data_IF_741765314185
#
_entry.id   IF_741765314185
#
_cell.length_a   1.000
_cell.length_b   1.000
_cell.length_c   1.000
_cell.angle_alpha   90.00
_cell.angle_beta   90.00
_cell.angle_gamma   90.00
#
_symmetry.space_group_name_H-M   'P 1'
#
loop_
_entity.id
_entity.type
_entity.pdbx_description
1 polymer ?
#
# COMPACT_ATOMS: atom_id res chain seq x y z
N UNK A 1 -6.16 -49.54 17.66
CA UNK A 1 -6.28 -47.92 17.22
C UNK A 1 -4.93 -47.64 17.03
N UNK A 2 -4.41 -46.82 15.79
CA UNK A 2 -3.00 -46.65 15.55
C UNK A 2 -3.04 -45.14 16.44
N UNK A 3 -2.76 -44.60 17.31
CA UNK A 3 -2.49 -43.19 17.71
C UNK A 3 -1.55 -42.83 16.61
N UNK A 4 -2.28 -42.18 15.55
CA UNK A 4 -1.75 -41.25 14.18
C UNK A 4 -1.96 -39.73 14.87
N UNK A 5 -0.40 -39.27 14.60
CA UNK A 5 -0.81 -37.49 14.56
C UNK A 5 -1.61 -36.88 13.64
N UNK A 6 -2.75 -36.00 14.00
CA UNK A 6 -3.32 -35.11 12.71
C UNK A 6 -2.35 -34.30 11.65
N UNK A 7 -2.91 -35.08 10.49
CA UNK A 7 -2.09 -34.14 9.45
C UNK A 7 -2.19 -32.51 9.58
N UNK A 8 -3.27 -31.77 10.40
CA UNK A 8 -2.80 -30.52 10.32
C UNK A 8 -1.78 -30.28 11.05
N UNK A 9 -1.73 -31.04 12.48
CA UNK A 9 -0.19 -30.85 13.16
C UNK A 9 1.15 -30.98 12.41
N UNK A 10 1.43 -31.76 11.26
CA UNK A 10 2.32 -31.70 10.56
C UNK A 10 2.71 -30.77 9.79
N UNK A 11 1.34 -30.38 9.19
CA UNK A 11 1.57 -29.61 7.79
C UNK A 11 1.37 -27.80 8.67
N UNK A 12 1.13 -27.96 9.89
CA UNK A 12 1.06 -26.58 10.70
C UNK A 12 2.93 -26.53 10.66
N UNK A 13 3.28 -27.52 11.67
CA UNK A 13 4.73 -27.21 11.88
C UNK A 13 5.77 -27.58 10.66
N UNK A 14 5.27 -27.83 9.42
CA UNK A 14 6.13 -27.79 8.32
C UNK A 14 6.05 -26.23 7.91
N UNK A 15 4.88 -25.77 7.51
CA UNK A 15 5.06 -24.38 7.59
C UNK A 15 5.42 -23.14 8.48
N UNK A 16 5.48 -23.62 10.14
CA UNK A 16 5.88 -23.00 10.91
C UNK A 16 8.00 -23.04 10.19
N UNK A 17 8.42 -23.96 10.09
CA UNK A 17 9.69 -24.65 10.13
C UNK A 17 10.29 -23.50 8.76
N UNK A 18 9.33 -23.65 7.40
CA UNK A 18 9.50 -22.85 6.32
C UNK A 18 10.17 -21.24 6.72
N UNK A 19 9.10 -21.08 7.62
CA UNK A 19 9.28 -19.16 7.97
C UNK A 19 10.46 -18.86 9.05
N UNK A 20 10.57 -19.64 10.19
CA UNK A 20 11.78 -19.87 10.83
C UNK A 20 12.92 -19.94 10.22
N UNK A 21 13.79 -18.57 11.09
CA UNK A 21 14.94 -18.20 10.62
C UNK A 21 15.93 -18.20 11.58
N UNK A 22 17.28 -18.81 11.99
CA UNK A 22 18.31 -18.72 12.98
C UNK A 22 18.63 -17.25 13.25
N UNK A 23 18.33 -16.68 14.36
CA UNK A 23 18.50 -15.41 15.02
C UNK A 23 17.04 -14.44 14.65
N UNK A 24 16.11 -14.92 14.35
CA UNK A 24 15.23 -14.38 13.98
C UNK A 24 14.28 -14.27 14.65
N UNK A 25 13.36 -13.47 15.44
CA UNK A 25 12.06 -13.67 16.39
C UNK A 25 10.93 -14.73 15.99
N UNK A 26 11.06 -15.48 16.13
CA UNK A 26 9.66 -16.45 16.06
C UNK A 26 8.17 -15.90 15.55
N UNK A 27 7.88 -14.56 16.58
CA UNK A 27 6.44 -13.86 16.07
C UNK A 27 6.71 -13.44 14.46
N UNK A 28 7.84 -13.29 14.05
CA UNK A 28 7.75 -13.17 12.62
C UNK A 28 7.07 -14.36 11.57
N UNK A 29 7.59 -15.02 12.15
CA UNK A 29 7.31 -16.38 11.21
C UNK A 29 5.97 -16.77 11.36
N UNK A 30 5.48 -16.25 12.36
CA UNK A 30 3.67 -16.59 12.93
C UNK A 30 3.43 -15.47 11.88
N UNK A 31 3.38 -14.30 11.64
CA UNK A 31 3.26 -13.06 10.48
C UNK A 31 3.28 -13.58 9.06
N UNK A 32 4.12 -13.94 8.61
CA UNK A 32 4.59 -15.06 7.34
C UNK A 32 3.29 -15.88 7.17
N UNK A 33 3.77 -17.16 8.64
CA UNK A 33 2.69 -17.87 8.56
C UNK A 33 0.83 -17.51 8.32
N UNK A 34 0.73 -16.56 8.98
CA UNK A 34 -0.90 -15.98 8.85
C UNK A 34 -1.04 -15.32 7.49
N UNK A 35 0.17 -14.79 7.29
CA UNK A 35 0.12 -13.88 5.43
C UNK A 35 -0.13 -15.24 4.36
N UNK A 36 0.56 -16.41 4.45
CA UNK A 36 0.96 -17.45 3.82
C UNK A 36 -0.97 -18.31 3.80
N UNK A 37 -1.29 -18.15 4.77
CA UNK A 37 -2.90 -19.11 5.46
C UNK A 37 -3.51 -18.04 4.38
N UNK A 38 -3.64 -16.74 3.96
CA UNK A 38 -4.46 -15.93 3.34
C UNK A 38 -4.10 -16.04 1.86
N UNK A 39 -3.13 -16.51 1.17
CA UNK A 39 -3.07 -16.89 -0.23
C UNK A 39 -3.73 -17.55 -0.61
N UNK A 40 -4.02 -17.22 -2.13
CA UNK A 40 -4.96 -18.33 -3.35
C UNK A 40 -4.13 -19.71 -3.53
N UNK A 41 -5.02 -20.34 -3.35
CA UNK A 41 -4.15 -21.84 -3.56
C UNK A 41 -4.40 -22.49 -4.87
N UNK A 42 -2.88 -22.72 -5.30
CA UNK A 42 -3.13 -23.26 -6.67
C UNK A 42 -3.69 -24.20 -6.70
N UNK A 43 -4.45 -24.82 -7.82
CA UNK A 43 -5.08 -26.26 -8.43
C UNK A 43 -4.15 -27.31 -7.94
N UNK A 44 -4.94 -28.24 -6.78
CA UNK A 44 -4.02 -29.00 -6.91
C UNK A 44 -2.99 -29.11 -5.61
N UNK A 45 -2.43 -27.87 -5.36
CA UNK A 45 -1.62 -27.52 -3.79
C UNK A 45 -2.66 -27.85 -2.46
N UNK A 46 -2.23 -28.27 -1.50
CA UNK A 46 -2.38 -28.28 0.01
C UNK A 46 -2.76 -26.69 0.23
N UNK A 47 -4.03 -26.36 1.22
CA UNK A 47 -4.23 -25.19 1.87
C UNK A 47 -3.47 -25.04 3.05
N UNK A 48 -2.54 -24.08 3.01
CA UNK A 48 -1.92 -23.49 4.59
C UNK A 48 -2.60 -23.77 5.44
N UNK A 49 -2.34 -24.96 6.58
CA UNK A 49 -3.53 -24.27 7.99
C UNK A 49 -3.22 -23.03 8.52
N UNK A 50 -4.58 -22.67 9.12
CA UNK A 50 -4.41 -21.47 10.00
C UNK A 50 -3.69 -21.21 11.19
N UNK A 51 -3.19 -20.36 11.38
CA UNK A 51 -1.90 -20.58 13.01
C UNK A 51 -3.11 -20.08 13.57
N UNK A 52 -2.93 -20.12 14.96
CA UNK A 52 -3.89 -19.98 16.02
C UNK A 52 -3.81 -18.40 16.25
N UNK A 53 -4.67 -17.80 16.18
CA UNK A 53 -5.24 -16.54 16.05
C UNK A 53 -4.60 -15.79 17.47
N UNK A 54 -5.05 -16.32 18.67
CA UNK A 54 -4.23 -15.95 19.64
C UNK A 54 -2.71 -15.57 19.49
N UNK A 55 -2.02 -16.49 18.77
CA UNK A 55 -0.85 -16.68 18.65
C UNK A 55 -0.26 -15.12 17.32
N UNK A 56 -0.63 -14.99 17.06
CA UNK A 56 -1.28 -13.88 15.75
C UNK A 56 -1.25 -13.07 15.76
N UNK A 57 -2.38 -12.43 17.15
CA UNK A 57 -2.22 -11.47 18.00
C UNK A 57 -1.25 -10.63 18.79
N UNK A 58 -0.71 -12.23 19.69
CA UNK A 58 0.48 -11.94 20.29
C UNK A 58 1.62 -11.19 19.49
N UNK A 59 1.71 -11.95 18.30
CA UNK A 59 2.72 -10.87 17.47
C UNK A 59 2.76 -9.79 16.76
N UNK A 60 1.20 -9.95 16.59
CA UNK A 60 0.62 -8.75 15.92
C UNK A 60 1.13 -7.15 16.62
N UNK A 61 0.73 -7.57 18.42
CA UNK A 61 1.58 -6.15 19.49
C UNK A 61 2.42 -6.30 19.76
N UNK A 62 3.28 -7.23 19.66
CA UNK A 62 4.65 -7.36 19.83
C UNK A 62 5.55 -6.00 18.88
N UNK A 63 5.17 -6.42 17.52
CA UNK A 63 5.41 -5.69 16.21
C UNK A 63 5.18 -4.36 16.44
N UNK A 64 3.96 -3.82 16.35
CA UNK A 64 3.13 -2.84 16.64
C UNK A 64 3.47 -1.86 17.64
N UNK A 65 3.69 -2.34 19.02
CA UNK A 65 4.38 -1.91 20.31
C UNK A 65 5.79 -1.22 19.81
N UNK A 66 6.74 -1.42 18.61
CA UNK A 66 7.82 -1.77 18.21
C UNK A 66 7.97 -0.65 16.99
N UNK A 67 6.74 -0.24 16.38
CA UNK A 67 6.30 0.26 14.87
C UNK A 67 7.31 1.56 15.15
N UNK A 68 7.46 2.29 13.87
CA UNK A 68 7.47 3.89 13.80
C UNK A 68 6.40 4.49 14.24
N UNK A 69 5.78 3.96 13.81
CA UNK A 69 3.97 4.58 13.23
C UNK A 69 3.76 5.02 15.31
N UNK A 70 3.32 3.80 15.50
CA UNK A 70 3.43 4.10 17.43
C UNK A 70 4.46 4.59 17.80
N UNK A 71 5.64 4.79 17.45
CA UNK A 71 6.34 5.87 18.35
C UNK A 71 5.95 7.30 18.11
N UNK A 72 5.93 7.25 16.97
CA UNK A 72 5.28 8.76 16.43
C UNK A 72 3.85 9.46 16.97
N UNK A 73 2.87 8.58 17.22
CA UNK A 73 1.75 8.60 18.01
C UNK A 73 2.12 8.84 19.30
N UNK A 74 2.88 7.90 19.79
CA UNK A 74 3.16 8.13 21.26
C UNK A 74 4.01 9.19 21.86
N UNK A 75 4.72 9.58 20.68
CA UNK A 75 5.21 11.19 20.68
C UNK A 75 4.33 12.42 19.97
N UNK A 76 3.53 12.17 19.55
CA UNK A 76 2.75 13.19 19.61
C UNK A 76 1.33 13.26 20.55
N UNK A 77 0.83 12.47 21.14
CA UNK A 77 0.29 12.53 22.58
C UNK A 77 0.76 12.70 23.37
N UNK A 78 2.36 12.42 23.55
CA UNK A 78 3.51 13.39 24.66
C UNK A 78 3.30 14.99 24.63
N UNK A 79 3.31 15.22 23.13
CA UNK A 79 3.51 16.55 23.07
C UNK A 79 2.30 17.25 23.26
N UNK A 80 1.09 16.79 23.42
CA UNK A 80 -0.24 17.65 23.81
C UNK A 80 -0.02 18.24 25.10
N UNK A 81 0.98 18.24 25.85
CA UNK A 81 1.01 18.71 27.03
C UNK A 81 2.13 19.56 27.46
N UNK A 82 3.39 19.49 26.27
CA UNK A 82 4.54 20.25 26.54
C UNK A 82 4.81 21.55 26.05
N UNK A 83 3.64 22.04 25.55
CA UNK A 83 3.68 23.43 25.30
C UNK A 83 4.37 23.47 24.10
N UNK A 84 4.45 24.49 23.18
CA UNK A 84 5.13 24.88 21.83
C UNK A 84 6.10 23.86 22.12
N UNK A 85 7.48 24.19 22.21
CA UNK A 85 8.98 23.05 22.36
C UNK A 85 8.56 21.76 21.77
N UNK A 86 7.50 21.66 22.99
CA UNK A 86 6.92 19.80 22.63
C UNK A 86 6.72 19.46 21.20
N UNK A 87 5.55 20.48 20.67
CA UNK A 87 5.11 20.21 19.21
C UNK A 87 6.00 20.76 18.09
N UNK A 88 6.76 21.69 18.13
CA UNK A 88 8.23 21.83 17.43
C UNK A 88 9.36 20.91 16.73
N UNK A 89 9.17 19.93 18.59
CA UNK A 89 10.00 18.34 18.62
C UNK A 89 9.41 17.58 17.57
N UNK A 90 7.83 17.47 17.60
CA UNK A 90 7.00 16.32 16.83
C UNK A 90 7.31 17.03 15.78
N UNK A 91 7.01 18.11 15.34
CA UNK A 91 6.79 18.50 13.90
C UNK A 91 7.86 17.76 13.20
N UNK A 92 9.43 18.73 13.80
CA UNK A 92 10.60 17.88 13.61
C UNK A 92 11.09 16.37 13.57
N UNK A 93 10.67 15.77 14.23
CA UNK A 93 10.68 14.20 13.86
C UNK A 93 9.63 13.64 13.18
N UNK A 94 8.37 14.05 13.05
CA UNK A 94 7.72 13.38 11.65
C UNK A 94 8.17 14.11 10.29
N UNK A 95 8.45 15.03 10.68
CA UNK A 95 9.03 15.65 8.95
C UNK A 95 10.47 14.86 9.05
N UNK A 96 11.22 14.15 9.59
CA UNK A 96 12.83 13.67 9.08
C UNK A 96 11.84 12.60 9.31
N UNK A 97 11.00 11.77 9.43
CA UNK A 97 9.89 10.15 9.27
C UNK A 97 9.71 10.16 8.34
N UNK A 98 8.92 11.45 7.26
CA UNK A 98 7.98 11.23 6.15
C UNK A 98 8.96 11.99 4.95
N UNK A 99 9.72 12.68 5.29
CA UNK A 99 10.37 13.48 4.17
C UNK A 99 11.51 13.07 3.53
N UNK A 100 11.45 11.41 3.85
CA UNK A 100 11.94 10.36 2.96
C UNK A 100 10.76 9.84 1.89
N UNK A 101 9.60 9.75 1.75
CA UNK A 101 8.78 9.14 1.56
C UNK A 101 9.14 9.82 0.20
N UNK A 102 8.54 9.23 -1.35
CA UNK A 102 8.09 9.63 -2.58
C UNK A 102 7.22 8.96 -2.53
N UNK A 103 5.84 9.02 -3.06
CA UNK A 103 4.63 8.87 -3.70
C UNK A 103 5.19 8.23 -4.66
N UNK A 104 4.66 7.24 -4.91
CA UNK A 104 4.76 6.53 -6.88
C UNK A 104 3.78 7.87 -7.31
N UNK A 105 4.56 8.23 -8.72
CA UNK A 105 4.13 8.54 -10.09
C UNK A 105 2.64 7.72 -10.13
N UNK A 106 1.83 8.55 -10.99
CA UNK A 106 0.59 7.87 -11.55
C UNK A 106 1.03 6.84 -12.66
N UNK A 107 0.58 5.63 -12.64
CA UNK A 107 0.69 4.33 -13.46
C UNK A 107 0.48 4.69 -15.01
N UNK A 108 -0.53 5.56 -15.08
CA UNK A 108 -0.42 6.11 -16.51
C UNK A 108 0.00 6.43 -17.46
N UNK A 109 1.33 7.67 -16.10
CA UNK A 109 2.09 8.65 -16.68
C UNK A 109 3.18 8.06 -17.13
N UNK A 110 3.65 7.11 -16.01
CA UNK A 110 4.50 5.97 -16.19
C UNK A 110 4.78 5.61 -17.64
N UNK A 111 3.74 4.48 -17.61
CA UNK A 111 3.40 3.95 -18.56
C UNK A 111 4.37 4.94 -20.22
N UNK A 112 2.87 6.01 -20.19
CA UNK A 112 3.38 6.83 -21.46
C UNK A 112 4.67 7.42 -21.84
N UNK A 113 5.08 7.52 -20.64
CA UNK A 113 6.40 8.41 -20.55
C UNK A 113 7.75 6.74 -20.91
N UNK A 114 7.40 5.78 -20.31
CA UNK A 114 8.24 4.89 -21.12
C UNK A 114 7.49 4.20 -23.07
N UNK A 115 6.66 4.29 -23.12
CA UNK A 115 6.20 4.06 -24.12
C UNK A 115 6.64 4.84 -24.90
N UNK A 116 7.08 5.94 -25.11
CA UNK A 116 7.80 7.47 -25.37
C UNK A 116 8.91 7.26 -25.40
N UNK A 117 9.93 6.71 -24.95
CA UNK A 117 11.43 6.71 -24.68
C UNK A 117 11.51 7.91 -23.47
N UNK A 118 11.05 8.68 -23.44
CA UNK A 118 11.02 9.52 -22.28
C UNK A 118 11.51 9.30 -20.92
N UNK A 119 11.83 10.68 -19.97
CA UNK A 119 12.15 10.05 -18.72
C UNK A 119 10.79 10.05 -17.83
N UNK A 120 10.56 8.88 -16.82
CA UNK A 120 9.32 8.91 -15.86
C UNK A 120 8.97 10.13 -15.40
N UNK A 121 7.79 10.57 -14.69
CA UNK A 121 7.76 11.77 -14.70
C UNK A 121 7.60 11.96 -13.03
N UNK A 122 9.11 12.21 -11.92
CA UNK A 122 8.62 12.56 -11.01
C UNK A 122 7.61 13.24 -10.85
N UNK A 123 6.32 12.97 -10.54
CA UNK A 123 5.22 14.05 -9.50
C UNK A 123 6.37 14.93 -8.77
N UNK A 124 6.43 16.24 -9.31
CA UNK A 124 6.86 17.12 -8.28
C UNK A 124 6.74 17.35 -7.13
N UNK A 125 7.75 16.65 -5.54
CA UNK A 125 7.74 16.73 -4.65
C UNK A 125 6.80 16.57 -4.07
N UNK A 126 5.79 15.44 -3.72
CA UNK A 126 4.48 15.93 -3.36
C UNK A 126 4.69 16.69 -1.65
N UNK A 127 3.75 17.58 -1.46
CA UNK A 127 4.72 17.91 -0.16
C UNK A 127 4.18 16.78 1.17
N UNK A 128 4.92 16.09 1.48
CA UNK A 128 4.40 15.21 2.54
C UNK A 128 4.82 15.76 3.55
N UNK A 129 5.35 16.85 3.56
CA UNK A 129 5.35 17.84 4.72
C UNK A 129 3.84 18.49 5.55
N UNK A 130 3.12 18.13 4.81
CA UNK A 130 1.52 18.04 5.17
C UNK A 130 1.15 17.04 5.71
N UNK A 131 1.93 16.22 5.68
CA UNK A 131 1.23 14.59 6.00
C UNK A 131 1.73 14.33 7.50
N UNK A 132 2.60 15.87 8.49
CA UNK A 132 3.34 15.98 9.54
C UNK A 132 1.64 16.55 10.24
N UNK A 133 0.72 17.28 9.43
CA UNK A 133 -0.68 17.20 10.52
C UNK A 133 -1.53 16.67 10.47
N UNK A 134 -1.61 15.53 9.72
CA UNK A 134 -2.27 14.09 10.43
C UNK A 134 -1.98 13.33 11.52
N UNK A 135 -0.35 13.12 11.59
CA UNK A 135 0.34 12.58 13.01
C UNK A 135 0.09 13.68 14.00
N UNK A 136 0.03 15.05 13.63
CA UNK A 136 -0.14 16.54 14.75
C UNK A 136 -1.78 16.15 15.08
N UNK A 137 -2.75 16.14 14.58
CA UNK A 137 -3.98 16.17 14.56
C UNK A 137 -4.22 14.48 15.39
N UNK A 138 -3.64 13.75 15.09
CA UNK A 138 -3.86 12.32 16.17
C UNK A 138 -3.33 12.69 17.46
N UNK A 139 -2.39 12.90 17.58
CA UNK A 139 -1.45 13.74 18.84
C UNK A 139 -2.26 14.31 20.24
N UNK A 140 -2.67 15.68 19.15
CA UNK A 140 -2.97 16.85 19.92
C UNK A 140 -4.22 17.40 19.67
N UNK A 141 -4.96 16.58 18.63
CA UNK A 141 -6.41 16.99 18.57
C UNK A 141 -6.47 17.64 17.33
N UNK A 142 -7.67 17.21 16.60
CA UNK A 142 -7.74 18.28 15.20
C UNK A 142 -7.78 19.94 15.02
N UNK A 143 -8.69 20.24 16.64
CA UNK A 143 -8.54 21.84 17.22
C UNK A 143 -7.48 22.53 17.58
N UNK A 144 -6.54 21.56 18.03
CA UNK A 144 -5.20 22.54 17.90
C UNK A 144 -4.54 22.42 16.50
N UNK A 145 -4.59 21.31 15.73
CA UNK A 145 -4.15 21.83 14.57
C UNK A 145 -4.64 22.51 13.44
N UNK A 146 -5.99 22.75 13.47
CA UNK A 146 -6.76 23.64 12.19
C UNK A 146 -7.41 23.11 11.49
N UNK A 147 -8.43 23.46 10.96
CA UNK A 147 -8.92 22.87 9.80
C UNK A 147 -8.18 23.16 8.05
N UNK A 148 -7.55 24.27 8.07
CA UNK A 148 -6.52 24.38 6.75
C UNK A 148 -5.35 23.42 6.79
N UNK A 149 -4.70 23.40 8.20
CA UNK A 149 -3.38 22.57 7.91
C UNK A 149 -4.46 20.89 8.17
N UNK A 150 -5.88 20.25 8.03
CA UNK A 150 -5.95 19.28 7.80
C UNK A 150 -6.52 18.78 6.92
N UNK A 151 -6.68 20.07 5.86
CA UNK A 151 -7.36 20.01 4.38
C UNK A 151 -5.63 19.56 3.59
N UNK A 152 -5.25 20.81 3.81
CA UNK A 152 -3.50 20.24 3.30
C UNK A 152 -3.29 18.91 3.63
N UNK A 153 -3.29 18.54 4.97
CA UNK A 153 -3.06 17.30 4.86
C UNK A 153 -4.00 16.18 4.39
N UNK A 154 -5.15 16.14 4.10
CA UNK A 154 -5.89 14.92 3.41
C UNK A 154 -5.76 15.18 1.90
N UNK A 155 -5.37 16.41 1.08
CA UNK A 155 -4.93 17.11 0.03
C UNK A 155 -4.14 15.92 -0.38
N UNK A 156 -2.68 15.98 0.94
CA UNK A 156 -1.17 15.22 0.50
C UNK A 156 -1.57 14.02 0.62
N UNK A 157 -2.10 13.45 1.16
CA UNK A 157 -2.54 12.05 1.81
C UNK A 157 -3.40 11.32 0.04
N UNK A 158 -3.91 12.44 -0.58
CA UNK A 158 -4.57 12.09 -1.65
C UNK A 158 -5.80 11.32 -1.41
N UNK A 159 -6.67 11.64 -0.61
CA UNK A 159 -7.75 10.92 -0.14
C UNK A 159 -9.02 11.11 -1.09
N UNK A 160 -9.36 10.37 -2.21
CA UNK A 160 -10.60 10.74 -2.64
C UNK A 160 -10.09 11.70 -4.08
N UNK A 161 -8.69 12.02 -4.51
CA UNK A 161 -8.34 12.79 -5.63
C UNK A 161 -8.91 14.19 -4.91
N UNK A 162 -9.56 14.78 -3.90
CA UNK A 162 -9.73 16.01 -3.88
C UNK A 162 -8.76 17.36 -3.51
N UNK A 163 -9.15 18.06 -3.81
CA UNK A 163 -8.19 19.00 -3.59
C UNK A 163 -7.97 19.82 -2.02
N UNK A 164 -7.07 20.79 -1.91
CA UNK A 164 -7.08 20.98 -0.61
C UNK A 164 -8.59 22.18 -0.56
N UNK A 165 -8.50 22.72 -1.44
CA UNK A 165 -10.25 23.66 -1.15
C UNK A 165 -11.04 22.61 -1.50
N UNK A 166 -11.53 21.87 -1.77
CA UNK A 166 -12.19 20.72 -1.38
C UNK A 166 -12.78 20.16 -0.46
N UNK A 167 -11.47 20.03 0.48
CA UNK A 167 -11.32 19.45 2.18
C UNK A 167 -11.75 20.54 3.34
N UNK A 168 -11.25 21.62 2.69
CA UNK A 168 -11.26 22.90 3.22
C UNK A 168 -13.25 22.95 3.20
N UNK A 169 -13.55 23.36 2.43
CA UNK A 169 -14.93 23.52 2.32
C UNK A 169 -15.71 22.28 3.39
N UNK A 170 -15.46 21.62 2.63
CA UNK A 170 -15.69 19.89 3.69
C UNK A 170 -15.42 19.82 5.32
N UNK A 171 -14.85 20.49 5.73
CA UNK A 171 -14.31 20.34 7.06
C UNK A 171 -14.71 21.43 7.96
N UNK A 172 -14.49 22.80 6.95
CA UNK A 172 -15.39 23.76 7.43
C UNK A 172 -17.19 23.73 7.28
N UNK A 173 -17.64 23.37 6.32
CA UNK A 173 -18.99 22.40 6.68
C UNK A 173 -19.11 22.17 7.81
N UNK A 174 -18.39 20.98 8.08
CA UNK A 174 -18.66 20.21 9.36
C UNK A 174 -18.53 21.04 10.76
N UNK A 175 -16.93 21.83 10.96
CA UNK A 175 -17.40 22.71 11.55
C UNK A 175 -18.73 23.78 12.30
N UNK A 176 -19.20 24.75 11.21
CA UNK A 176 -20.29 24.83 10.89
C UNK A 176 -21.81 23.86 11.65
N UNK A 177 -21.55 22.71 11.26
CA UNK A 177 -22.20 21.68 11.91
C UNK A 177 -23.52 21.79 10.57
N UNK A 178 -22.84 22.27 9.27
CA UNK A 178 -23.80 22.05 8.08
C UNK A 178 -23.66 20.55 7.13
N UNK A 179 -23.52 19.57 8.05
CA UNK A 179 -23.11 17.74 7.75
C UNK A 179 -23.43 17.53 8.52
N UNK A 180 -23.37 15.92 8.32
CA UNK A 180 -23.47 14.47 9.42
C UNK A 180 -22.12 14.99 10.63
N UNK A 181 -22.27 15.39 11.53
CA UNK A 181 -21.45 14.97 13.10
C UNK A 181 -20.18 14.61 12.72
N UNK A 182 -18.95 15.26 12.66
CA UNK A 182 -17.86 14.65 12.28
C UNK A 182 -17.48 14.15 13.87
N UNK A 183 -17.33 12.89 14.18
CA UNK A 183 -16.43 12.68 15.76
C UNK A 183 -14.78 12.68 15.11
N UNK A 184 -14.49 13.44 15.68
CA UNK A 184 -13.08 14.20 15.88
C UNK A 184 -11.92 12.98 16.27
N UNK A 185 -12.96 12.51 17.52
CA UNK A 185 -12.01 11.46 18.40
C UNK A 185 -12.06 9.98 18.06
N UNK A 186 -12.76 9.74 16.95
CA UNK A 186 -12.32 8.68 15.74
C UNK A 186 -10.86 8.73 15.24
N UNK A 187 -10.31 9.65 14.49
CA UNK A 187 -8.94 10.07 14.04
C UNK A 187 -8.21 9.41 14.83
N UNK A 188 -8.41 9.69 16.51
CA UNK A 188 -7.56 9.00 17.52
C UNK A 188 -7.11 7.85 17.75
N UNK A 189 -8.38 7.34 17.48
CA UNK A 189 -9.02 5.66 17.70
C UNK A 189 -8.33 4.95 17.05
N UNK A 190 -8.49 5.44 15.35
CA UNK A 190 -7.62 4.89 14.26
C UNK A 190 -6.15 4.95 14.66
N UNK A 191 -5.70 5.59 15.11
CA UNK A 191 -4.49 5.63 15.58
C UNK A 191 -3.82 4.64 16.73
N UNK A 192 -4.86 4.39 17.53
CA UNK A 192 -4.64 3.39 18.33
C UNK A 192 -4.23 1.62 17.67
N UNK A 193 -3.19 1.93 16.79
CA UNK A 193 -3.16 0.60 16.40
C UNK A 193 -2.95 -0.73 17.50
N UNK A 194 -2.15 -0.82 18.47
CA UNK A 194 -2.51 -2.15 19.45
C UNK A 194 -4.07 -2.17 19.93
N UNK A 195 -4.61 -1.13 20.76
CA UNK A 195 -5.85 -1.34 20.76
C UNK A 195 -6.66 -1.83 20.20
N UNK A 196 -6.20 -1.65 18.66
CA UNK A 196 -7.39 -2.29 17.53
C UNK A 196 -7.06 -3.22 17.31
N UNK A 197 -6.03 -3.63 17.31
CA UNK A 197 -5.78 -5.64 17.41
C UNK A 197 -5.94 -5.90 18.58
N UNK A 198 -6.24 -5.53 19.60
CA UNK A 198 -6.30 -6.21 21.53
C UNK A 198 -7.60 -6.14 21.24
N UNK A 199 -8.64 -5.28 20.34
CA UNK A 199 -10.57 -5.52 20.58
C UNK A 199 -10.65 -6.08 19.62
N UNK A 200 -10.55 -6.59 18.22
CA UNK A 200 -10.86 -7.08 17.44
C UNK A 200 -10.72 -8.70 17.48
N UNK A 201 -12.38 -9.21 16.70
CA UNK A 201 -12.50 -10.78 16.94
C UNK A 201 -11.55 -11.75 16.07
N UNK A 202 -11.36 -12.82 16.65
CA UNK A 202 -10.83 -13.56 15.50
C UNK A 202 -11.04 -13.65 14.17
N UNK A 203 -12.25 -13.82 13.70
CA UNK A 203 -12.95 -13.62 12.52
C UNK A 203 -12.52 -12.31 11.45
N UNK A 204 -12.47 -11.06 12.37
CA UNK A 204 -12.39 -9.60 12.14
C UNK A 204 -10.81 -9.63 11.64
N UNK A 205 -9.55 -10.29 12.52
CA UNK A 205 -8.26 -10.46 11.89
C UNK A 205 -8.20 -10.64 10.46
N UNK A 206 -8.61 -11.94 10.75
CA UNK A 206 -8.92 -13.40 9.69
C UNK A 206 -9.47 -12.13 8.02
N UNK A 207 -10.47 -11.33 8.36
CA UNK A 207 -11.34 -10.73 7.33
C UNK A 207 -10.16 -9.68 6.96
N UNK A 208 -9.58 -9.02 7.90
CA UNK A 208 -8.98 -7.66 7.64
C UNK A 208 -7.60 -7.95 6.85
N UNK A 209 -7.05 -9.52 7.13
CA UNK A 209 -5.98 -10.24 6.45
C UNK A 209 -6.26 -10.49 4.71
N UNK A 210 -7.63 -10.82 4.86
CA UNK A 210 -8.31 -11.67 3.24
C UNK A 210 -8.31 -9.68 2.52
N UNK A 211 -8.81 -8.86 3.10
CA UNK A 211 -9.10 -7.37 2.41
C UNK A 211 -7.49 -6.82 2.11
N UNK A 212 -6.52 -6.88 2.94
CA UNK A 212 -5.14 -6.66 2.78
C UNK A 212 -4.50 -7.37 1.64
N UNK A 213 -4.81 -8.75 1.53
CA UNK A 213 -3.94 -9.54 0.35
C UNK A 213 -4.94 -9.10 -0.97
N UNK A 214 -5.99 -8.85 -0.75
CA UNK A 214 -7.09 -8.67 -2.14
C UNK A 214 -6.20 -7.32 -2.39
N UNK A 215 -6.34 -6.12 -1.92
CA UNK A 215 -6.29 -4.78 -2.17
C UNK A 215 -5.00 -4.86 -2.79
N UNK A 216 -4.05 -5.60 -1.76
CA UNK A 216 -2.23 -5.67 -2.45
C UNK A 216 -2.46 -6.40 -4.03
N UNK A 217 -3.10 -7.03 -4.17
CA UNK A 217 -3.38 -7.89 -5.37
C UNK A 217 -4.22 -6.43 -6.74
N UNK A 218 -4.82 -5.94 -6.03
CA UNK A 218 -4.89 -5.26 -7.68
C UNK A 218 -4.29 -3.95 -6.61
N UNK A 219 -4.01 -3.57 -6.02
CA UNK A 219 -3.03 -2.24 -6.05
C UNK A 219 -1.38 -2.69 -6.91
N UNK A 220 -1.07 -3.99 -7.20
CA UNK A 220 -0.14 -4.58 -7.80
C UNK A 220 -0.66 -4.69 -9.17
N UNK A 221 -1.84 -5.09 -9.59
CA UNK A 221 -2.40 -4.62 -11.23
C UNK A 221 -2.24 -3.41 -11.44
N UNK A 222 -2.54 -2.33 -10.53
CA UNK A 222 -2.89 -1.13 -10.92
C UNK A 222 -1.45 -0.46 -11.38
N UNK A 223 -0.44 -0.77 -10.66
CA UNK A 223 1.06 -0.57 -10.42
C UNK A 223 1.89 -0.55 -11.69
N UNK A 224 1.54 -2.19 -11.80
CA UNK A 224 2.26 -3.11 -12.82
C UNK A 224 1.54 -2.10 -13.99
N UNK A 225 0.61 -1.99 -14.32
CA UNK A 225 -0.21 -1.39 -15.70
C UNK A 225 0.77 -0.41 -16.12
N UNK A 226 1.73 0.51 -15.41
CA UNK A 226 2.83 1.10 -15.54
C UNK A 226 4.25 0.75 -16.07
N UNK A 227 4.13 -0.46 -15.67
CA UNK A 227 5.35 -1.15 -15.73
C UNK A 227 4.86 -2.35 -17.25
N UNK A 228 4.37 -1.47 -18.42
CA UNK A 228 3.45 -1.96 -19.39
C UNK A 228 2.73 -3.61 -19.37
N UNK A 229 2.37 -4.05 -18.20
CA UNK A 229 1.37 -5.08 -18.13
C UNK A 229 0.41 -5.15 -19.27
N UNK A 230 -0.19 -5.89 -20.08
CA UNK A 230 -1.45 -6.11 -20.99
C UNK A 230 -2.28 -5.64 -20.59
N UNK A 231 -2.92 -4.61 -21.08
CA UNK A 231 -3.80 -3.82 -20.88
C UNK A 231 -5.49 -3.99 -21.48
N UNK A 232 -5.85 -5.36 -20.79
CA UNK A 232 -7.16 -5.94 -21.18
C UNK A 232 -8.53 -4.99 -20.54
N UNK A 233 -9.56 -5.62 -21.19
CA UNK A 233 -10.69 -4.76 -20.96
C UNK A 233 -10.82 -4.27 -19.24
N UNK A 234 -10.68 -6.09 -18.88
CA UNK A 234 -11.42 -6.15 -17.15
C UNK A 234 -10.28 -5.30 -16.67
N UNK A 235 -8.84 -5.45 -16.76
CA UNK A 235 -7.68 -4.84 -16.29
C UNK A 235 -8.59 -2.61 -16.25
N UNK A 236 -8.68 -2.51 -17.71
CA UNK A 236 -8.80 -1.00 -17.57
C UNK A 236 -10.50 -0.70 -16.83
N UNK A 237 -11.22 -2.01 -16.72
CA UNK A 237 -12.27 -1.48 -15.75
C UNK A 237 -11.92 -1.52 -14.57
N UNK A 238 -10.85 -1.98 -13.86
CA UNK A 238 -10.56 -2.13 -12.52
C UNK A 238 -9.51 -0.93 -12.32
N UNK A 239 -9.11 -0.31 -12.86
CA UNK A 239 -8.13 0.78 -13.09
C UNK A 239 -9.10 2.13 -13.03
N UNK A 240 -10.01 1.64 -13.89
CA UNK A 240 -10.87 2.87 -14.13
C UNK A 240 -11.77 3.52 -12.72
N UNK A 241 -12.24 2.24 -11.91
CA UNK A 241 -12.93 1.85 -11.03
C UNK A 241 -12.10 2.57 -9.79
N UNK A 242 -10.64 2.61 -9.74
CA UNK A 242 -9.68 2.76 -8.74
C UNK A 242 -9.56 4.51 -9.25
N UNK A 243 -9.37 4.88 -10.09
CA UNK A 243 -9.05 6.45 -11.00
C UNK A 243 -10.29 7.26 -10.49
N UNK A 244 -11.81 6.30 -10.95
CA UNK A 244 -13.10 7.33 -10.79
C UNK A 244 -13.38 7.19 -9.16
N UNK A 245 -12.88 6.36 -8.25
CA UNK A 245 -12.94 6.67 -7.13
C UNK A 245 -11.49 7.61 -6.10
N UNK A 246 -10.80 8.23 -6.82
CA UNK A 246 -9.54 8.75 -6.48
C UNK A 246 -8.80 8.11 -5.24
N UNK A 247 -8.53 7.00 -5.44
CA UNK A 247 -8.01 6.15 -4.52
C UNK A 247 -6.84 5.67 -4.41
N UNK A 248 -6.06 5.53 -5.86
CA UNK A 248 -4.68 5.28 -6.02
C UNK A 248 -3.57 6.03 -4.94
N UNK A 249 -3.53 7.19 -4.95
CA UNK A 249 -2.79 7.75 -3.85
C UNK A 249 -3.09 7.38 -2.27
N UNK A 250 -3.62 7.14 -1.55
CA UNK A 250 -4.09 6.22 -0.54
C UNK A 250 -3.61 4.93 -0.63
N UNK A 251 -3.66 4.11 -1.83
CA UNK A 251 -3.67 2.51 -2.12
C UNK A 251 -1.84 2.61 -2.37
N UNK A 252 -1.11 3.69 -2.49
CA UNK A 252 0.28 3.88 -2.57
C UNK A 252 0.57 3.79 -1.14
N UNK A 253 0.40 4.70 -0.45
CA UNK A 253 0.67 4.75 1.31
C UNK A 253 0.44 3.47 1.46
N UNK A 254 -0.44 3.09 1.45
CA UNK A 254 -0.98 2.00 2.50
C UNK A 254 -0.86 0.36 1.97
N UNK A 255 -0.43 0.27 0.88
CA UNK A 255 -0.24 -1.02 0.12
C UNK A 255 1.22 -1.18 -0.36
N UNK A 256 1.67 -2.45 0.18
CA UNK A 256 3.18 -2.81 -0.40
C UNK A 256 3.10 -4.16 -1.13
N UNK A 257 3.38 -3.76 -2.46
CA UNK A 257 3.54 -5.11 -3.44
C UNK A 257 4.40 -6.57 -2.81
N UNK A 258 5.36 -6.03 -1.74
CA UNK A 258 5.89 -7.27 -0.96
C UNK A 258 6.43 -6.58 0.66
N UNK A 259 5.41 -6.63 1.37
CA UNK A 259 5.51 -6.20 2.41
C UNK A 259 6.61 -7.41 3.42
N UNK A 260 7.50 -6.35 4.12
CA UNK A 260 8.31 -7.23 5.25
C UNK A 260 7.07 -7.72 6.03
N UNK A 261 7.23 -8.78 7.56
CA UNK A 261 6.03 -9.04 8.42
C UNK A 261 5.87 -8.22 9.03
N UNK A 262 7.38 -6.82 9.09
CA UNK A 262 6.75 -5.40 10.05
C UNK A 262 5.74 -4.70 9.81
N UNK A 263 5.82 -4.08 8.18
CA UNK A 263 4.55 -3.36 7.21
C UNK A 263 3.61 -4.61 7.17
N UNK A 264 3.71 -5.72 7.17
CA UNK A 264 2.00 -6.68 6.93
C UNK A 264 1.60 -6.37 8.18
N UNK A 265 2.02 -6.32 9.50
CA UNK A 265 1.36 -5.97 10.55
C UNK A 265 0.62 -4.50 10.69
N UNK A 266 0.97 -3.68 10.48
CA UNK A 266 0.51 -2.45 9.90
C UNK A 266 -0.27 -2.01 8.97
N UNK A 267 -0.42 -2.87 7.67
CA UNK A 267 -1.40 -2.88 6.88
C UNK A 267 -2.53 -3.49 7.39
N UNK A 268 -2.02 -4.92 8.29
CA UNK A 268 -3.33 -5.45 8.61
C UNK A 268 -4.01 -4.76 9.42
N UNK A 269 -3.61 -3.89 10.65
CA UNK A 269 -4.65 -3.00 11.63
C UNK A 269 -5.39 -2.19 10.29
N UNK A 270 -4.46 -1.27 9.30
CA UNK A 270 -5.07 -0.56 8.70
C UNK A 270 -6.36 -0.91 7.55
N UNK A 271 -6.22 -2.29 7.39
CA UNK A 271 -7.45 -3.31 6.99
C UNK A 271 -8.52 -3.68 7.67
N UNK A 272 -8.12 -3.04 9.29
CA UNK A 272 -9.32 -3.45 10.22
C UNK A 272 -10.36 -2.51 9.99
N UNK A 273 -10.50 -1.27 9.09
CA UNK A 273 -11.18 0.15 9.07
C UNK A 273 -12.23 -0.56 8.09
N UNK A 274 -13.27 -0.09 8.20
CA UNK A 274 -14.23 -0.64 7.03
C UNK A 274 -14.81 -0.08 6.01
N UNK A 275 -14.13 1.40 5.80
CA UNK A 275 -13.82 1.72 4.23
C UNK A 275 -12.68 0.94 3.89
N UNK A 276 -11.75 0.14 3.81
CA UNK A 276 -10.67 -0.58 3.10
C UNK A 276 -12.01 -2.01 2.83
N UNK A 277 -12.42 -2.51 3.35
CA UNK A 277 -13.60 -3.64 3.75
C UNK A 277 -14.46 -3.56 2.16
N UNK A 278 -14.95 -1.95 2.52
CA UNK A 278 -16.05 -1.77 1.19
C UNK A 278 -15.03 -1.34 0.47
N UNK A 279 -14.21 -1.08 -0.10
CA UNK A 279 -13.09 -0.76 -1.39
C UNK A 279 -12.84 -2.34 -1.73
N UNK A 280 -12.38 -3.09 -0.62
CA UNK A 280 -12.26 -4.39 -1.15
C UNK A 280 -13.39 -5.22 -1.89
N UNK A 281 -14.36 -5.22 -1.41
CA UNK A 281 -15.93 -5.64 -1.84
C UNK A 281 -16.28 -4.60 -3.24
N UNK A 282 -15.92 -3.71 -3.33
CA UNK A 282 -16.39 -2.64 -4.42
C UNK A 282 -15.56 -3.26 -5.87
N UNK A 283 -14.09 -3.79 -5.34
CA UNK A 283 -13.29 -3.99 -6.63
C UNK A 283 -13.44 -5.49 -6.69
N UNK A 284 -13.78 -6.56 -5.94
CA UNK A 284 -14.17 -7.82 -6.06
C UNK A 284 -15.56 -8.03 -6.94
N UNK A 285 -16.60 -6.99 -6.98
CA UNK A 285 -17.41 -6.45 -7.42
C UNK A 285 -17.21 -6.61 -8.81
N UNK A 286 -16.58 -4.86 -9.28
CA UNK A 286 -15.79 -5.12 -10.45
C UNK A 286 -15.55 -6.34 -11.20
N UNK A 287 -14.49 -7.32 -10.46
CA UNK A 287 -13.76 -8.34 -10.72
C UNK A 287 -14.78 -9.44 -11.16
N UNK A 288 -15.54 -9.54 -10.65
CA UNK A 288 -16.46 -10.51 -10.48
C UNK A 288 -17.56 -10.71 -11.52
N UNK A 289 -17.66 -9.35 -12.18
CA UNK A 289 -18.55 -8.75 -13.52
C UNK A 289 -17.24 -9.07 -14.78
N UNK A 290 -16.57 -9.10 -14.73
CA UNK A 290 -15.47 -9.35 -15.76
C UNK A 290 -14.31 -9.80 -15.72
N UNK A 291 -13.98 -11.49 -15.23
CA UNK A 291 -12.90 -12.31 -14.45
C UNK A 291 -12.08 -12.63 -15.53
N UNK A 292 -11.57 -11.82 -16.36
CA UNK A 292 -10.79 -12.24 -17.86
C UNK A 292 -10.04 -11.27 -17.44
N UNK A 293 -9.04 -10.93 -16.58
CA UNK A 293 -8.48 -10.17 -16.27
C UNK A 293 -6.63 -10.24 -16.61
N UNK A 294 -6.58 -12.06 -17.24
CA UNK A 294 -5.13 -12.31 -17.32
C UNK A 294 -5.32 -12.77 -18.89
N UNK A 295 -6.47 -12.41 -19.56
CA UNK A 295 -6.82 -12.75 -20.94
C UNK A 295 -6.56 -11.72 -21.77
N UNK A 296 -5.71 -12.21 -22.56
CA UNK A 296 -5.55 -11.26 -23.88
C UNK A 296 -6.73 -11.39 -24.71
N UNK A 297 -7.38 -10.25 -25.60
CA UNK A 297 -8.64 -10.56 -26.33
C UNK A 297 -7.94 -11.23 -27.49
N UNK A 298 -8.45 -12.55 -28.29
CA UNK A 298 -7.85 -13.37 -29.22
C UNK A 298 -6.65 -13.98 -28.57
N UNK A 299 -6.41 -14.39 -28.00
CA UNK A 299 -5.09 -15.46 -27.09
C UNK A 299 -5.87 -16.08 -26.41
N UNK A 300 -5.90 -17.66 -26.85
CA UNK A 300 -6.36 -18.69 -26.43
C UNK A 300 -5.28 -19.30 -25.17
N UNK A 301 -4.80 -19.03 -24.99
CA UNK A 301 -3.24 -19.22 -24.05
C UNK A 301 -3.96 -19.25 -22.62
N UNK A 302 -4.45 -18.18 -22.34
CA UNK A 302 -4.84 -17.32 -20.98
C UNK A 302 -3.56 -16.86 -20.16
N UNK A 303 -3.46 -17.47 -19.04
CA UNK A 303 -2.48 -16.65 -18.24
C UNK A 303 -0.92 -16.47 -18.89
N UNK A 304 -0.75 -17.73 -19.68
CA UNK A 304 0.79 -17.97 -20.19
C UNK A 304 0.40 -17.07 -20.89
N UNK A 305 0.07 -16.67 -22.57
CA UNK A 305 0.28 -15.92 -23.01
C UNK A 305 0.49 -14.18 -22.90
N UNK A 306 -0.68 -13.92 -21.84
CA UNK A 306 -0.76 -12.79 -21.38
C UNK A 306 0.59 -12.66 -20.21
N UNK A 307 1.12 -13.43 -20.22
CA UNK A 307 2.39 -13.34 -19.30
C UNK A 307 3.38 -13.62 -20.46
N UNK A 308 3.26 -13.72 -21.63
CA UNK A 308 4.73 -13.47 -22.61
C UNK A 308 4.13 -12.29 -23.53
N UNK A 309 2.84 -11.66 -23.68
CA UNK A 309 3.26 -10.23 -24.00
C UNK A 309 3.63 -9.60 -23.21
N UNK A 310 3.21 -9.47 -21.78
CA UNK A 310 3.92 -8.12 -21.11
C UNK A 310 5.34 -8.88 -21.16
N UNK A 311 5.80 -9.77 -20.91
CA UNK A 311 7.51 -10.04 -21.24
C UNK A 311 7.98 -9.37 -22.25
N UNK A 312 7.15 -9.55 -23.76
CA UNK A 312 7.25 -9.26 -25.18
C UNK A 312 7.55 -7.57 -25.30
N UNK A 313 6.39 -6.69 -24.30
CA UNK A 313 6.33 -5.12 -24.24
C UNK A 313 7.79 -4.52 -23.39
N UNK A 314 8.00 -5.11 -22.58
CA UNK A 314 9.19 -4.60 -21.76
C UNK A 314 10.41 -5.09 -22.29
N UNK A 315 10.70 -6.20 -23.37
CA UNK A 315 11.67 -6.52 -24.23
C UNK A 315 11.95 -5.50 -25.05
N UNK A 316 10.73 -5.17 -25.71
CA UNK A 316 10.84 -4.23 -26.93
C UNK A 316 10.95 -2.76 -27.04
N UNK A 317 10.89 -1.85 -25.35
CA UNK A 317 11.22 -1.29 -24.79
C UNK A 317 12.39 -0.34 -25.56
N UNK A 318 12.68 0.85 -25.90
CA UNK A 318 13.48 1.86 -26.19
C UNK A 318 14.19 1.82 -25.40
N UNK A 319 15.73 1.21 -25.62
CA UNK A 319 16.87 1.84 -24.79
C UNK A 319 17.83 2.93 -24.88
N UNK A 320 17.73 3.64 -24.24
CA UNK A 320 18.40 4.75 -24.26
C UNK A 320 19.68 4.75 -24.60
N UNK A 321 19.81 5.58 -26.06
CA UNK A 321 21.10 5.49 -26.44
C UNK A 321 21.28 4.55 -27.54
N UNK A 322 20.44 3.77 -27.73
CA UNK A 322 20.69 2.49 -29.27
C UNK A 322 21.02 3.05 -30.44
N UNK A 323 19.90 4.09 -30.83
CA UNK A 323 19.74 4.76 -31.95
C UNK A 323 20.38 5.99 -32.52
N UNK A 324 21.45 6.35 -31.69
CA UNK A 324 22.54 7.27 -31.85
C UNK A 324 23.68 6.96 -32.68
N UNK A 325 23.84 5.77 -33.09
CA UNK A 325 25.21 5.44 -33.47
C UNK A 325 25.00 4.76 -35.04
N UNK A 326 24.64 5.34 -36.02
CA UNK A 326 24.80 5.08 -36.99
C UNK A 326 25.17 6.29 -37.77
N UNK A 327 26.32 6.68 -38.12
CA UNK A 327 26.71 8.65 -39.27
C UNK A 327 27.77 9.21 -39.10
N UNK A 328 28.76 8.34 -38.52
CA UNK A 328 30.45 9.86 -39.10
C UNK A 328 31.03 8.75 -39.90
N UNK A 329 31.24 8.17 -41.00
CA UNK A 329 32.73 7.37 -41.34
C UNK A 329 33.75 7.97 -41.51
N UNK A 330 34.99 7.19 -41.59
CA UNK A 330 36.37 7.62 -41.55
C UNK A 330 37.04 8.35 -41.76
N UNK A 331 36.61 9.89 -41.66
CA UNK A 331 37.71 10.91 -42.20
C UNK A 331 39.12 10.82 -41.59
N UNK A 332 39.48 10.72 -42.89
CA UNK A 332 41.10 10.82 -42.74
C UNK A 332 41.84 11.80 -41.65
N UNK A 333 43.03 11.02 -40.60
CA UNK A 333 43.93 11.74 -40.40
C UNK A 333 44.99 12.59 -41.94
N UNK A 334 44.62 13.74 -41.59
CA UNK A 334 46.13 14.57 -41.86
C UNK A 334 46.63 15.81 -41.30
N UNK A 335 47.99 15.67 -40.90
CA UNK A 335 48.42 16.63 -40.29
C UNK A 335 48.78 17.79 -40.51
N UNK A 336 48.85 18.50 -39.70
CA UNK A 336 49.98 20.37 -40.03
C UNK A 336 50.22 20.40 -38.46
N UNK A 337 51.52 20.52 -38.40
CA UNK A 337 52.00 21.89 -36.99
C UNK A 337 52.18 22.73 -38.10
N UNK A 338 51.62 24.11 -37.47
CA UNK A 338 52.73 25.54 -36.77
C UNK A 338 52.37 25.81 -35.80
#
# INVERSE_FOLDING_TARGET
MVDAVDPVVVESAAVLARHLRQGRDRRLAVLEWFAEAGMGVRPGAVPVPEPAIGTVRQALVWVLERSVSQRLVALARSAAGAGEEGQDALYAAAGRVLGAYRGAAHPALVRAALEAGEDVPVDAERDFRSMVHLVAAVGLGVQEVGTDALAEAFAAFGMFGLTVEDWAQMLGAAERGEGPPVDWGQLQQHADFVGQVQRAGDEELVRARTVMIGLRGFYGLYVLHGLLLPDTPAQAALRRRIDDLGVFPLLDHVMAVNPSPRQFAELLVVCLEPFYDNLYETLMEQLAEDPAVFRVPGDETGVVGFGEAWAGAVRDLPVPGRDGGAGVGPGERSAKRS
#
